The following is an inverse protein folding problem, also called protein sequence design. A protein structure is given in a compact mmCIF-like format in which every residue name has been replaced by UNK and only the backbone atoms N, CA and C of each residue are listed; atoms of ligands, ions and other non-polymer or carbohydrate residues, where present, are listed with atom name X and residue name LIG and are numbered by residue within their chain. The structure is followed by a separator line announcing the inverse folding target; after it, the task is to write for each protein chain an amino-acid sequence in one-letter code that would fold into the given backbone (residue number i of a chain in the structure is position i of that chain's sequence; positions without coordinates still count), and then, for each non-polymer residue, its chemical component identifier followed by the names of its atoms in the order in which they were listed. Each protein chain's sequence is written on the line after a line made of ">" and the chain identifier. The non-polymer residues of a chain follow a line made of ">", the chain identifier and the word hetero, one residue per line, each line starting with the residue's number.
data_IF_879182746168
#
_entry.id   IF_879182746168
#
_cell.length_a   1.000
_cell.length_b   1.000
_cell.length_c   1.000
_cell.angle_alpha   90.00
_cell.angle_beta   90.00
_cell.angle_gamma   90.00
#
_symmetry.space_group_name_H-M   'P 1'
#
loop_
_entity.id
_entity.type
_entity.pdbx_description
1 polymer ?
#
# COMPACT_ATOMS: atom_id res chain seq x y z
N UNK A 1 -29.12 -15.95 -11.54
CA UNK A 1 -29.27 -14.68 -10.95
C UNK A 1 -28.10 -14.19 -11.35
N UNK A 2 -28.31 -13.06 -12.42
CA UNK A 2 -27.67 -11.75 -12.64
C UNK A 2 -26.72 -11.37 -11.44
N UNK A 3 -25.45 -11.81 -11.50
CA UNK A 3 -24.83 -10.95 -10.34
C UNK A 3 -24.35 -9.27 -10.20
N UNK A 4 -24.69 -8.92 -9.49
CA UNK A 4 -24.77 -7.48 -9.27
C UNK A 4 -23.49 -6.57 -9.48
N UNK A 5 -23.66 -6.01 -10.80
CA UNK A 5 -21.79 -5.78 -11.15
C UNK A 5 -20.75 -4.94 -10.25
N UNK A 6 -21.72 -4.19 -8.86
CA UNK A 6 -20.97 -3.74 -7.75
C UNK A 6 -20.87 -4.94 -6.95
N UNK A 7 -21.51 -5.75 -7.10
CA UNK A 7 -20.89 -7.35 -6.02
C UNK A 7 -19.83 -7.65 -6.61
N UNK A 8 -19.47 -8.24 -7.91
CA UNK A 8 -18.49 -8.34 -8.78
C UNK A 8 -16.85 -7.50 -8.23
N UNK A 9 -17.41 -6.10 -8.13
CA UNK A 9 -15.91 -4.84 -8.28
C UNK A 9 -16.24 -5.28 -6.71
N UNK A 10 -16.55 -5.47 -5.81
CA UNK A 10 -16.16 -5.87 -3.91
C UNK A 10 -15.48 -6.90 -4.31
N UNK A 11 -15.74 -7.89 -4.69
CA UNK A 11 -15.20 -8.91 -4.94
C UNK A 11 -13.88 -9.13 -5.69
N UNK A 12 -13.61 -7.77 -6.52
CA UNK A 12 -12.08 -7.43 -7.50
C UNK A 12 -11.49 -7.04 -6.33
N UNK A 13 -11.72 -5.70 -5.68
CA UNK A 13 -11.16 -5.12 -4.09
C UNK A 13 -10.26 -6.25 -3.70
N UNK A 14 -11.36 -6.67 -2.95
CA UNK A 14 -10.80 -7.88 -1.72
C UNK A 14 -9.80 -8.87 -2.20
N UNK A 15 -10.05 -9.32 -2.91
CA UNK A 15 -9.06 -10.40 -3.87
C UNK A 15 -7.70 -9.73 -4.08
N UNK A 16 -7.65 -8.51 -5.05
CA UNK A 16 -6.23 -7.45 -5.06
C UNK A 16 -5.99 -7.19 -3.72
N UNK A 17 -6.71 -7.08 -2.33
CA UNK A 17 -5.85 -6.65 -1.24
C UNK A 17 -5.73 -7.93 -0.44
N UNK A 18 -6.19 -9.24 -0.46
CA UNK A 18 -5.88 -10.49 -0.61
C UNK A 18 -4.59 -11.07 -0.47
N UNK A 19 -4.12 -10.46 -2.68
CA UNK A 19 -2.94 -10.77 -2.76
C UNK A 19 -1.57 -10.07 -2.55
N UNK A 20 -1.73 -9.59 -1.34
CA UNK A 20 -0.60 -8.78 -1.08
C UNK A 20 -0.56 -8.84 0.46
N UNK A 21 0.43 -8.56 0.89
CA UNK A 21 0.89 -8.90 2.84
C UNK A 21 1.19 -7.39 3.27
N UNK A 22 1.00 -6.31 2.39
CA UNK A 22 1.13 -5.09 2.71
C UNK A 22 -0.31 -3.97 2.30
N UNK A 23 -0.64 -3.01 2.67
CA UNK A 23 -1.61 -2.19 2.55
C UNK A 23 -1.18 -1.41 1.11
N UNK A 24 -2.34 -1.89 0.08
CA UNK A 24 -2.41 -0.57 -0.91
C UNK A 24 -2.67 0.65 -0.89
N UNK A 25 -2.50 1.64 -1.88
CA UNK A 25 -3.23 2.64 -1.79
C UNK A 25 -4.26 2.71 -2.57
N UNK A 26 -5.12 3.77 -2.33
CA UNK A 26 -6.66 3.88 -3.14
C UNK A 26 -6.14 3.75 -4.73
N UNK A 27 -5.37 4.93 -4.24
CA UNK A 27 -4.62 5.31 -6.14
C UNK A 27 -4.07 4.05 -6.93
N UNK A 28 -3.45 2.79 -6.35
CA UNK A 28 -2.65 1.77 -6.85
C UNK A 28 -4.38 0.56 -7.18
N UNK A 29 -5.36 0.46 -6.19
CA UNK A 29 -6.44 0.05 -6.38
C UNK A 29 -7.09 0.96 -7.80
N UNK A 30 -7.06 2.31 -7.95
CA UNK A 30 -8.26 3.24 -8.39
C UNK A 30 -7.10 2.76 -10.08
N UNK A 31 -5.99 2.70 -10.03
CA UNK A 31 -5.28 2.64 -11.75
C UNK A 31 -5.54 1.41 -12.33
N UNK A 32 -5.40 0.04 -11.15
CA UNK A 32 -5.76 -1.03 -12.20
C UNK A 32 -7.11 -1.34 -12.15
N UNK A 33 -8.14 -0.95 -11.48
CA UNK A 33 -9.08 -0.90 -11.97
C UNK A 33 -9.87 -0.01 -12.62
N UNK A 34 -9.72 1.28 -12.66
CA UNK A 34 -10.00 2.00 -14.44
C UNK A 34 -8.77 1.63 -15.42
N UNK A 35 -7.80 1.17 -15.52
CA UNK A 35 -6.73 1.21 -16.30
C UNK A 35 -7.29 -0.31 -16.78
N UNK A 36 -8.14 -1.69 -16.15
CA UNK A 36 -8.94 -2.80 -17.23
C UNK A 36 -10.55 -2.17 -17.39
N UNK A 37 -11.00 -1.23 -17.00
CA UNK A 37 -12.41 -0.56 -17.61
C UNK A 37 -13.02 -1.12 -16.94
N UNK A 38 -12.97 -2.13 -15.83
CA UNK A 38 -13.50 -2.47 -15.12
C UNK A 38 -14.82 -1.92 -14.43
N UNK A 39 -14.71 -0.75 -13.86
CA UNK A 39 -15.64 0.16 -13.64
C UNK A 39 -15.36 1.42 -13.29
N UNK A 40 -16.12 2.95 -13.19
CA UNK A 40 -15.31 3.79 -12.95
C UNK A 40 -15.12 4.84 -11.73
N UNK A 41 -14.15 5.92 -11.83
CA UNK A 41 -14.37 6.26 -10.37
C UNK A 41 -15.05 6.58 -9.32
N UNK A 42 -16.35 6.75 -9.72
CA UNK A 42 -17.43 7.04 -8.87
C UNK A 42 -17.88 5.66 -8.36
N UNK A 43 -17.80 4.61 -8.87
CA UNK A 43 -18.30 3.25 -8.66
C UNK A 43 -17.42 2.93 -7.49
N UNK A 44 -16.17 2.41 -7.56
CA UNK A 44 -15.15 2.19 -7.49
C UNK A 44 -15.07 3.11 -5.61
N UNK A 45 -15.31 4.31 -5.57
CA UNK A 45 -15.36 5.21 -4.47
C UNK A 45 -16.60 4.24 -3.30
N UNK A 46 -18.00 4.29 -3.94
CA UNK A 46 -18.49 3.93 -3.36
C UNK A 46 -18.54 1.99 -3.22
N UNK A 47 -18.03 1.64 -3.98
CA UNK A 47 -17.48 0.20 -3.73
C UNK A 47 -16.60 0.12 -2.70
N UNK A 48 -15.62 1.18 -2.36
CA UNK A 48 -14.49 1.17 -1.10
C UNK A 48 -15.24 1.66 0.22
N UNK A 49 -16.02 2.59 0.32
CA UNK A 49 -17.16 3.01 1.46
C UNK A 49 -18.16 1.38 1.94
N UNK A 50 -18.44 0.94 0.74
CA UNK A 50 -19.36 -0.07 1.51
C UNK A 50 -18.63 -1.16 2.10
N UNK A 51 -17.34 -1.55 1.44
CA UNK A 51 -16.40 -2.34 1.78
C UNK A 51 -15.95 -2.42 3.33
N UNK A 52 -15.59 -0.97 3.67
CA UNK A 52 -14.98 -0.08 4.85
C UNK A 52 -16.46 -0.28 5.64
N UNK A 53 -17.60 0.51 5.54
CA UNK A 53 -18.99 0.07 6.59
C UNK A 53 -19.08 -1.09 6.62
N UNK A 54 -19.10 -2.33 5.65
CA UNK A 54 -19.17 -3.73 5.66
C UNK A 54 -18.17 -4.52 7.12
N UNK A 55 -17.01 -3.40 7.04
CA UNK A 55 -16.01 -4.41 8.12
C UNK A 55 -15.11 -4.63 7.33
N UNK A 56 -14.88 -4.89 5.73
CA UNK A 56 -14.10 -6.59 5.16
C UNK A 56 -13.04 -5.49 4.49
N UNK A 57 -12.66 -4.04 4.90
CA UNK A 57 -11.65 -3.37 4.37
C UNK A 57 -11.52 -2.76 5.62
N UNK A 58 -10.39 -2.12 5.97
CA UNK A 58 -9.74 -1.33 6.86
C UNK A 58 -9.04 -0.01 5.60
N UNK A 59 -9.38 1.25 6.15
CA UNK A 59 -9.02 2.96 5.66
C UNK A 59 -7.91 3.24 6.60
N UNK A 60 -7.15 3.50 6.23
CA UNK A 60 -5.98 4.47 6.93
C UNK A 60 -5.03 5.35 6.23
N UNK A 61 -5.31 6.53 6.97
CA UNK A 61 -5.09 8.07 5.89
C UNK A 61 -3.43 8.02 6.66
N UNK A 62 -2.71 8.11 5.64
CA UNK A 62 -1.02 7.99 5.98
C UNK A 62 -0.54 9.05 4.70
N UNK A 63 -0.02 10.09 5.27
CA UNK A 63 0.70 11.19 4.72
C UNK A 63 0.10 11.76 3.24
N UNK A 64 -1.44 11.90 3.27
CA UNK A 64 -2.37 12.65 2.30
C UNK A 64 -2.42 11.35 1.71
N UNK A 65 -2.07 10.11 2.01
CA UNK A 65 -2.63 8.54 1.01
C UNK A 65 -3.68 8.13 1.46
N UNK A 66 -4.54 7.40 1.43
CA UNK A 66 -6.00 6.52 1.53
C UNK A 66 -5.24 5.15 1.79
N UNK A 67 -4.56 4.29 2.46
CA UNK A 67 -4.02 3.11 2.67
C UNK A 67 -5.16 2.08 2.91
N UNK A 68 -5.41 1.01 2.07
CA UNK A 68 -6.41 -0.12 1.95
C UNK A 68 -5.91 -1.47 2.68
N UNK A 69 -6.41 -2.05 3.31
CA UNK A 69 -6.15 -3.46 3.60
C UNK A 69 -7.68 -4.27 4.02
N UNK A 70 -7.46 -5.58 3.75
CA UNK A 70 -8.31 -6.33 3.85
C UNK A 70 -8.50 -7.17 5.53
N UNK A 71 -9.80 -7.19 5.80
CA UNK A 71 -9.82 -8.05 7.21
C UNK A 71 -10.10 -9.00 7.34
N UNK A 72 -9.89 -9.76 8.72
CA UNK A 72 -10.09 -11.34 8.86
C UNK A 72 -11.42 -11.63 8.20
N UNK A 73 -12.40 -10.58 8.42
CA UNK A 73 -14.06 -10.67 7.81
C UNK A 73 -14.21 -10.71 6.75
N UNK A 74 -13.12 -10.02 5.79
CA UNK A 74 -12.90 -9.39 4.12
C UNK A 74 -12.95 -10.90 3.96
N UNK A 75 -11.34 -11.26 4.33
CA UNK A 75 -10.94 -12.69 3.80
C UNK A 75 -11.90 -13.72 3.38
N UNK A 76 -12.45 -14.07 4.83
CA UNK A 76 -13.40 -15.27 5.18
C UNK A 76 -14.68 -15.19 3.92
N UNK A 77 -14.94 -13.76 3.69
CA UNK A 77 -16.15 -12.99 2.58
C UNK A 77 -15.41 -13.71 1.17
N UNK A 78 -14.31 -13.08 1.30
CA UNK A 78 -13.22 -13.55 -0.50
C UNK A 78 -13.92 -14.90 -0.41
N UNK A 79 -13.05 -15.89 0.28
CA UNK A 79 -13.04 -17.38 0.48
C UNK A 79 -14.35 -17.72 0.02
N UNK A 80 -15.52 -17.61 0.30
CA UNK A 80 -17.33 -18.25 0.16
C UNK A 80 -17.43 -17.80 -1.21
N UNK A 81 -16.78 -16.43 -1.89
CA UNK A 81 -17.36 -16.09 -2.61
C UNK A 81 -16.33 -15.93 -3.71
N UNK A 82 -14.72 -16.48 -3.82
CA UNK A 82 -13.51 -16.06 -5.02
C UNK A 82 -14.07 -16.86 -6.16
N UNK A 83 -15.20 -17.81 -6.41
CA UNK A 83 -15.45 -18.42 -7.60
C UNK A 83 -16.09 -17.87 -8.19
N UNK A 84 -16.88 -16.73 -7.93
CA UNK A 84 -17.34 -15.64 -8.59
C UNK A 84 -16.50 -14.48 -9.31
N UNK A 85 -15.11 -14.58 -8.65
CA UNK A 85 -14.46 -14.13 -9.80
C UNK A 85 -13.90 -14.92 -10.76
N UNK A 86 -13.92 -14.34 -12.23
CA UNK A 86 -13.60 -15.14 -13.04
C UNK A 86 -12.26 -15.61 -13.39
N UNK A 87 -11.10 -16.46 -13.95
CA UNK A 87 -9.78 -16.65 -13.90
C UNK A 87 -9.18 -15.76 -14.62
N UNK A 88 -9.63 -14.91 -15.80
CA UNK A 88 -9.41 -13.88 -16.49
C UNK A 88 -9.42 -12.88 -15.47
N UNK A 89 -10.09 -12.33 -14.64
CA UNK A 89 -10.07 -10.84 -13.99
C UNK A 89 -8.59 -11.60 -12.57
N UNK A 90 -8.56 -13.23 -12.53
CA UNK A 90 -7.36 -13.45 -11.16
C UNK A 90 -6.37 -13.29 -11.96
N UNK A 91 -5.84 -13.83 -12.99
CA UNK A 91 -4.75 -13.52 -14.05
C UNK A 91 -4.78 -12.19 -14.25
N UNK A 92 -5.00 -10.97 -14.55
CA UNK A 92 -4.82 -9.90 -15.02
C UNK A 92 -4.44 -9.07 -13.73
N UNK A 93 -5.08 -9.15 -12.79
CA UNK A 93 -4.53 -8.92 -11.11
C UNK A 93 -3.59 -9.65 -10.33
N UNK A 94 -3.10 -10.95 -10.93
CA UNK A 94 -1.52 -11.42 -10.72
C UNK A 94 -0.42 -10.78 -11.66
N UNK A 95 -1.16 -10.33 -13.08
CA UNK A 95 -0.23 -10.09 -14.06
C UNK A 95 0.05 -8.47 -13.35
N UNK A 96 -0.26 -7.72 -12.96
CA UNK A 96 -0.65 -6.62 -12.57
C UNK A 96 0.43 -6.48 -11.57
N UNK A 97 0.55 -7.37 -10.14
CA UNK A 97 0.98 -7.51 -9.17
C UNK A 97 2.60 -7.72 -9.76
N UNK A 98 2.92 -8.57 -10.23
CA UNK A 98 4.08 -8.94 -11.32
C UNK A 98 4.73 -8.38 -12.25
N UNK A 99 4.48 -6.95 -12.47
CA UNK A 99 4.39 -6.23 -13.31
C UNK A 99 4.81 -4.32 -12.60
N UNK A 100 3.85 -4.52 -11.69
CA UNK A 100 4.06 -3.06 -10.36
C UNK A 100 5.25 -3.95 -9.23
N UNK A 101 5.67 -5.08 -9.05
CA UNK A 101 5.74 -5.58 -7.74
C UNK A 101 6.75 -4.52 -7.02
N UNK A 102 7.71 -4.32 -7.93
CA UNK A 102 9.37 -3.52 -7.21
C UNK A 102 8.48 -2.26 -7.03
N UNK A 103 7.23 -1.50 -8.06
CA UNK A 103 6.77 -0.29 -7.44
C UNK A 103 6.22 -0.03 -6.49
N UNK A 104 4.66 -0.97 -6.35
CA UNK A 104 3.65 -1.63 -5.09
C UNK A 104 4.86 -1.92 -4.15
N UNK A 105 5.76 -2.57 -3.80
CA UNK A 105 6.61 -2.90 -3.02
C UNK A 105 7.58 -1.36 -2.32
N UNK A 106 7.75 -0.74 -3.52
CA UNK A 106 8.81 0.45 -3.34
C UNK A 106 7.70 1.46 -2.91
N UNK A 107 6.86 1.62 -2.75
CA UNK A 107 5.85 3.07 -2.07
C UNK A 107 5.64 2.49 -0.41
N UNK A 108 5.75 1.36 -0.28
CA UNK A 108 5.48 0.70 1.27
C UNK A 108 7.21 0.41 1.82
N UNK A 109 7.76 -0.29 0.80
CA UNK A 109 9.11 -0.66 1.73
C UNK A 109 10.61 0.65 1.98
N UNK A 110 9.88 2.02 1.21
CA UNK A 110 11.13 3.27 1.49
C UNK A 110 9.94 4.06 2.80
N UNK A 111 10.23 3.44 3.72
CA UNK A 111 9.74 4.22 4.81
C UNK A 111 10.74 5.05 5.54
N UNK A 112 10.68 6.47 5.13
CA UNK A 112 11.37 7.36 5.72
C UNK A 112 9.78 7.74 6.47
N UNK A 113 9.35 7.84 7.81
CA UNK A 113 8.28 8.44 8.34
C UNK A 113 8.75 9.54 9.38
N UNK A 114 7.64 10.52 9.69
CA UNK A 114 8.48 11.32 10.57
C UNK A 114 7.14 11.68 11.45
N UNK A 115 7.42 12.21 12.76
CA UNK A 115 6.49 12.67 14.03
C UNK A 115 6.72 13.37 14.94
N UNK A 116 6.26 14.47 15.58
CA UNK A 116 6.42 15.06 16.16
C UNK A 116 6.64 14.89 17.75
N UNK A 117 7.93 14.77 18.36
CA UNK A 117 8.43 14.26 19.71
C UNK A 117 8.09 15.23 20.55
N UNK A 118 7.80 14.80 21.66
CA UNK A 118 7.57 15.23 22.95
C UNK A 118 8.47 16.52 23.46
N UNK A 119 10.01 16.55 22.56
CA UNK A 119 10.70 17.80 22.56
C UNK A 119 10.13 18.71 22.02
N UNK A 120 9.17 18.57 21.19
CA UNK A 120 9.16 19.73 19.98
C UNK A 120 9.74 19.52 18.89
N UNK A 121 10.60 18.57 18.70
CA UNK A 121 11.29 18.48 17.38
C UNK A 121 10.75 17.59 16.35
N UNK A 122 11.38 17.52 15.30
CA UNK A 122 10.40 16.56 14.54
C UNK A 122 11.51 15.04 14.43
N UNK A 123 11.15 14.05 14.07
CA UNK A 123 12.15 12.70 14.06
C UNK A 123 11.69 12.06 12.54
N UNK A 124 12.50 12.16 11.87
CA UNK A 124 12.64 11.03 10.83
C UNK A 124 13.19 9.94 10.99
N UNK A 125 12.30 8.72 10.53
CA UNK A 125 12.59 7.35 11.02
C UNK A 125 12.51 6.55 9.44
N UNK A 126 13.86 6.41 9.63
CA UNK A 126 14.53 5.56 7.76
C UNK A 126 14.52 4.15 7.96
N UNK A 127 13.95 3.54 7.27
CA UNK A 127 14.31 1.80 7.08
C UNK A 127 14.17 1.19 5.80
N UNK A 128 15.60 0.40 5.57
CA UNK A 128 15.35 -0.23 4.15
C UNK A 128 15.59 -1.43 4.52
N UNK A 129 14.48 -2.18 3.97
CA UNK A 129 14.52 -3.71 4.19
C UNK A 129 14.85 -4.57 2.78
N UNK A 130 14.97 -5.76 2.80
CA UNK A 130 15.21 -6.25 1.98
C UNK A 130 14.76 -8.06 1.86
N UNK A 131 13.95 -8.39 1.24
CA UNK A 131 13.35 -9.54 1.47
C UNK A 131 12.77 -9.99 3.00
N UNK A 132 12.07 -8.73 3.83
CA UNK A 132 11.52 -8.79 4.79
C UNK A 132 12.88 -8.80 6.21
N UNK A 133 13.84 -8.46 5.17
CA UNK A 133 15.32 -8.38 6.66
C UNK A 133 15.49 -6.93 6.84
N UNK A 134 15.23 -6.39 7.80
CA UNK A 134 16.09 -5.31 7.96
C UNK A 134 17.09 -4.86 8.13
N UNK A 135 17.83 -4.23 7.18
CA UNK A 135 19.39 -4.05 6.05
C UNK A 135 19.50 -2.75 7.12
N UNK A 136 18.86 -1.47 7.32
CA UNK A 136 19.06 -0.38 7.95
C UNK A 136 18.17 0.35 8.22
N UNK A 137 17.99 1.08 10.08
CA UNK A 137 16.50 0.89 10.81
C UNK A 137 17.86 2.74 11.29
N UNK A 138 16.82 4.14 10.73
CA UNK A 138 17.86 4.86 11.32
C UNK A 138 16.52 6.34 11.89
N UNK A 139 17.08 7.05 12.83
CA UNK A 139 16.11 8.00 13.15
C UNK A 139 16.90 8.95 13.49
N UNK A 140 16.64 10.46 13.09
CA UNK A 140 17.29 11.38 12.61
C UNK A 140 16.09 12.23 13.27
N UNK A 141 16.19 12.77 14.57
CA UNK A 141 15.86 14.38 14.83
C UNK A 141 16.26 15.50 14.23
N UNK A 142 15.22 16.27 13.67
CA UNK A 142 15.25 17.67 12.89
C UNK A 142 14.19 18.83 13.52
N UNK A 143 14.86 19.76 13.36
CA UNK A 143 13.82 20.74 14.32
C UNK A 143 12.92 21.44 13.49
N UNK A 144 12.15 21.19 11.90
CA UNK A 144 11.68 21.06 11.65
C UNK A 144 10.79 20.16 10.84
N UNK A 145 9.64 20.33 10.06
CA UNK A 145 8.67 19.19 9.56
C UNK A 145 9.13 19.31 8.06
N UNK A 146 9.25 20.31 7.38
CA UNK A 146 9.74 20.20 6.10
C UNK A 146 10.90 19.52 5.86
N UNK A 147 12.15 19.38 6.98
CA UNK A 147 13.44 18.94 6.67
C UNK A 147 13.16 17.50 7.31
N UNK A 148 12.38 17.04 7.94
CA UNK A 148 12.09 15.58 8.49
C UNK A 148 11.01 15.22 6.91
N UNK A 149 10.28 15.60 6.44
CA UNK A 149 9.73 15.22 5.36
C UNK A 149 10.36 14.93 3.81
N UNK A 150 11.93 16.11 3.57
CA UNK A 150 12.70 16.13 2.84
C UNK A 150 13.57 15.08 2.87
N UNK A 151 13.77 14.85 4.19
CA UNK A 151 14.76 13.42 4.72
C UNK A 151 14.22 12.10 4.02
N UNK A 152 12.66 11.64 4.56
CA UNK A 152 11.71 10.65 3.79
C UNK A 152 12.21 10.64 2.16
N UNK A 153 11.41 11.83 1.61
CA UNK A 153 11.72 11.83 0.16
C UNK A 153 12.94 11.59 0.09
N UNK A 154 14.07 12.07 0.14
CA UNK A 154 15.19 11.93 -0.43
C UNK A 154 15.29 9.97 -0.17
N UNK A 155 15.29 9.66 1.18
CA UNK A 155 15.47 8.15 1.41
C UNK A 155 15.14 7.40 0.41
N UNK A 156 13.55 7.92 -0.25
CA UNK A 156 13.26 6.93 -1.14
C UNK A 156 14.47 6.74 -2.52
N UNK A 157 14.77 7.77 -2.59
CA UNK A 157 15.66 7.60 -4.46
C UNK A 157 17.09 7.45 -3.66
N UNK A 158 17.78 7.61 -2.41
CA UNK A 158 18.94 7.34 -1.80
C UNK A 158 19.38 6.51 -0.88
N UNK A 159 18.48 5.60 -0.24
CA UNK A 159 18.60 4.48 0.36
C UNK A 159 19.63 3.73 0.44
N UNK A 160 19.47 2.68 -1.06
CA UNK A 160 20.90 2.19 -1.51
C UNK A 160 22.76 2.77 -1.49
N UNK A 161 22.86 4.29 -1.57
CA UNK A 161 23.50 4.96 -1.72
C UNK A 161 24.34 5.40 -0.38
N UNK A 162 22.43 5.61 0.48
CA UNK A 162 23.21 5.52 2.07
C UNK A 162 23.85 4.58 2.71
N UNK A 163 23.05 2.85 2.65
CA UNK A 163 23.51 2.15 2.93
C UNK A 163 24.86 1.48 2.62
N UNK A 164 25.11 1.60 1.02
CA UNK A 164 26.83 1.62 0.88
C UNK A 164 27.89 2.71 1.71
N UNK A 165 27.23 3.84 1.55
CA UNK A 165 28.00 4.73 2.02
C UNK A 165 28.10 4.21 3.74
N UNK A 166 27.09 4.10 4.48
CA UNK A 166 27.74 3.57 5.98
C UNK A 166 28.30 2.00 6.46
N UNK A 167 28.18 1.35 5.02
CA UNK A 167 29.06 -0.43 5.24
C UNK A 167 30.49 0.41 4.60
N UNK A 168 30.99 1.23 3.92
CA UNK A 168 32.13 1.48 3.55
C UNK A 168 32.99 2.70 5.05
N UNK A 169 32.03 3.34 5.44
CA UNK A 169 32.96 3.86 6.56
C UNK A 169 32.95 3.27 8.01
N UNK A 170 31.75 2.49 8.17
CA UNK A 170 31.95 1.15 8.62
C UNK A 170 32.78 0.07 9.04
N UNK A 171 33.31 -0.03 8.04
CA UNK A 171 34.06 -1.59 7.82
C UNK A 171 35.03 -1.49 6.63
#
# INVERSE_FOLDING_TARGET
>A
MLQDPLTLYKLIVLYMLNRVTFPLTAAQVSDFILGKEYTNFLTLQQVINELTDAGMIVTQSIRNRTHLSITPEGKETLNFFENRIGDTIKQEIDTYFRENEFTLRNEVSVLGDYYKSTSGEYEAHLVAKDRGISLVDITLSVPVEETAAAICDNWQKKNQEIYKYLIKELF
#
